data_IF_469152165040
#
_entry.id   IF_469152165040
#
_cell.length_a   1.000
_cell.length_b   1.000
_cell.length_c   1.000
_cell.angle_alpha   90.00
_cell.angle_beta   90.00
_cell.angle_gamma   90.00
#
_symmetry.space_group_name_H-M   'P 1'
#
loop_
_entity.id
_entity.type
_entity.pdbx_description
1 polymer ?
#
# COMPACT_ATOMS: atom_id res chain seq x y z
N UNK A 1 4.57 12.39 21.88
CA UNK A 1 3.20 11.67 21.82
C UNK A 1 3.58 10.47 23.39
N UNK A 2 2.84 10.96 23.81
CA UNK A 2 2.59 10.01 24.81
C UNK A 2 2.25 8.28 25.05
N UNK A 3 2.90 7.13 26.28
CA UNK A 3 2.13 6.24 26.30
C UNK A 3 0.64 6.18 26.20
N UNK A 4 0.04 5.14 25.68
CA UNK A 4 -1.07 4.88 25.62
C UNK A 4 -2.10 5.89 25.43
N UNK A 5 -1.93 7.38 24.65
CA UNK A 5 -2.57 8.63 24.39
C UNK A 5 -4.03 8.13 23.50
N UNK A 6 -3.65 7.36 23.34
CA UNK A 6 -4.96 6.91 22.26
C UNK A 6 -6.38 5.54 22.80
N UNK A 7 -5.23 4.99 23.82
CA UNK A 7 -6.53 3.73 24.31
C UNK A 7 -7.68 4.30 24.89
N UNK A 8 -8.95 3.61 24.83
CA UNK A 8 -10.14 3.62 25.19
C UNK A 8 -10.97 4.77 24.14
N UNK A 9 -10.28 5.46 22.71
CA UNK A 9 -11.02 6.02 22.28
C UNK A 9 -11.99 5.26 21.19
N UNK A 10 -11.94 4.83 20.79
CA UNK A 10 -12.61 3.60 20.09
C UNK A 10 -12.54 2.14 20.60
N UNK A 11 -13.70 1.34 20.28
CA UNK A 11 -14.09 0.14 19.97
C UNK A 11 -13.97 -0.66 18.76
N UNK A 12 -13.83 0.26 17.60
CA UNK A 12 -13.91 -0.37 16.38
C UNK A 12 -12.47 0.66 15.88
N UNK A 13 -12.03 0.23 14.80
CA UNK A 13 -10.68 0.58 13.57
C UNK A 13 -11.08 2.49 13.36
N UNK A 14 -9.46 2.65 13.64
CA UNK A 14 -9.83 4.14 13.73
C UNK A 14 -8.78 4.78 12.55
N UNK A 15 -8.63 5.89 12.07
CA UNK A 15 -7.77 6.82 11.64
C UNK A 15 -6.97 7.95 11.83
N UNK A 16 -5.82 8.04 12.78
CA UNK A 16 -4.81 8.95 12.89
C UNK A 16 -3.97 9.70 12.41
N UNK A 17 -4.82 11.63 12.09
CA UNK A 17 -4.29 12.40 11.42
C UNK A 17 -3.23 12.81 12.58
N UNK A 18 -2.05 12.72 12.49
CA UNK A 18 -0.60 13.72 13.56
C UNK A 18 0.19 13.98 12.79
N UNK A 19 -0.13 14.38 11.46
CA UNK A 19 0.62 14.98 10.45
C UNK A 19 0.72 16.60 10.56
N UNK A 20 1.48 16.84 9.75
CA UNK A 20 1.87 18.61 10.20
C UNK A 20 1.98 19.53 11.47
N UNK A 21 2.13 18.78 12.55
CA UNK A 21 2.18 19.26 13.72
C UNK A 21 3.78 19.30 13.74
N UNK A 22 4.35 19.42 15.25
CA UNK A 22 5.63 20.05 15.79
C UNK A 22 6.11 18.53 16.45
N UNK A 23 5.47 17.56 16.23
CA UNK A 23 5.71 16.12 16.98
C UNK A 23 7.56 16.07 16.91
N UNK A 24 8.25 15.67 17.87
CA UNK A 24 9.39 15.31 18.07
C UNK A 24 9.65 13.87 18.20
N UNK A 25 9.08 13.63 19.59
CA UNK A 25 9.35 12.21 20.18
C UNK A 25 7.48 11.74 20.07
N UNK A 26 7.85 10.54 20.19
CA UNK A 26 6.62 9.54 20.49
C UNK A 26 7.41 8.40 21.02
N UNK A 27 6.66 8.24 22.26
CA UNK A 27 7.08 7.09 23.14
C UNK A 27 6.42 5.44 22.58
N UNK A 28 7.30 4.90 23.55
CA UNK A 28 7.17 2.69 23.78
C UNK A 28 5.41 2.66 24.17
N UNK A 29 4.92 2.07 23.28
CA UNK A 29 3.77 1.93 23.30
C UNK A 29 2.44 2.76 23.01
N UNK A 30 2.59 4.27 22.43
CA UNK A 30 2.05 5.19 22.09
C UNK A 30 0.49 4.99 21.45
N UNK A 31 0.65 4.23 20.67
CA UNK A 31 -0.84 3.37 20.04
C UNK A 31 -1.54 1.92 20.92
N UNK A 32 -0.70 1.66 21.93
CA UNK A 32 -1.37 0.39 22.95
C UNK A 32 -2.59 0.12 22.97
N UNK A 33 -3.86 -0.67 22.74
CA UNK A 33 -4.88 -0.88 23.11
C UNK A 33 -5.98 -0.26 21.98
N UNK A 34 -5.37 0.03 20.61
CA UNK A 34 -6.01 0.74 19.66
C UNK A 34 -5.71 -0.32 18.05
N UNK A 35 -6.81 0.11 17.44
CA UNK A 35 -7.16 -0.24 16.24
C UNK A 35 -6.73 -0.09 15.13
N UNK A 36 -5.72 0.78 14.16
CA UNK A 36 -5.39 1.37 13.76
C UNK A 36 -5.82 0.75 12.33
N UNK A 37 -6.52 2.25 11.11
CA UNK A 37 -6.45 1.54 9.67
C UNK A 37 -5.69 2.54 8.93
N UNK A 38 -5.33 3.61 9.65
CA UNK A 38 -4.12 4.82 9.30
C UNK A 38 -3.86 5.40 10.40
N UNK A 39 -2.26 5.66 10.33
CA UNK A 39 -0.92 6.66 10.81
C UNK A 39 -0.96 7.39 10.11
N UNK A 40 -0.94 8.51 9.91
CA UNK A 40 -0.33 9.88 9.32
C UNK A 40 0.47 10.47 10.73
N UNK A 41 1.66 10.51 10.10
CA UNK A 41 2.94 10.84 10.72
C UNK A 41 3.55 12.35 9.81
N UNK A 42 3.55 12.04 8.93
CA UNK A 42 3.73 12.75 7.55
C UNK A 42 4.29 15.02 8.55
N UNK A 43 5.13 15.33 7.55
CA UNK A 43 5.22 16.68 8.09
C UNK A 43 5.63 16.76 9.34
N UNK A 44 6.15 16.34 10.24
CA UNK A 44 6.52 15.93 11.53
C UNK A 44 8.06 16.39 11.01
N UNK A 45 8.87 17.61 11.24
CA UNK A 45 9.65 17.87 10.06
C UNK A 45 11.26 17.38 11.01
N UNK A 46 10.83 17.29 12.50
CA UNK A 46 11.97 17.19 13.82
C UNK A 46 11.79 15.62 14.35
N UNK A 47 10.63 14.90 13.96
CA UNK A 47 10.83 13.97 14.21
C UNK A 47 12.09 12.72 13.77
N UNK A 48 12.45 12.30 14.61
CA UNK A 48 14.27 11.74 13.60
C UNK A 48 13.37 10.13 14.59
N UNK A 49 12.47 9.61 15.08
CA UNK A 49 13.18 8.03 15.65
C UNK A 49 11.17 7.71 15.78
N UNK A 50 11.09 6.37 15.12
CA UNK A 50 10.15 5.79 16.28
C UNK A 50 10.76 4.71 16.89
N UNK A 51 10.19 4.46 17.89
CA UNK A 51 10.51 3.37 19.16
C UNK A 51 10.09 2.17 18.64
N UNK A 52 10.77 1.22 18.40
CA UNK A 52 10.47 -0.19 18.16
C UNK A 52 9.01 -0.63 19.00
N UNK A 53 8.86 -0.06 19.85
CA UNK A 53 7.88 -0.71 20.73
C UNK A 53 6.36 0.02 20.38
N UNK A 54 6.73 1.22 19.14
CA UNK A 54 5.40 2.16 19.14
C UNK A 54 4.47 1.67 19.09
N UNK A 55 4.00 0.49 18.36
CA UNK A 55 2.79 -0.34 17.47
C UNK A 55 2.63 -1.45 18.54
N UNK A 56 3.26 -1.26 19.55
CA UNK A 56 2.76 -2.73 20.72
C UNK A 56 1.67 -2.80 21.47
N UNK A 57 1.06 -3.51 21.40
CA UNK A 57 -0.36 -4.13 21.91
C UNK A 57 -1.38 -2.42 21.33
N UNK A 58 -1.38 -2.57 19.79
CA UNK A 58 -1.69 -2.03 18.62
C UNK A 58 -2.39 -2.82 17.62
N UNK A 59 -3.29 -3.00 16.60
CA UNK A 59 -3.86 -3.55 16.23
C UNK A 59 -3.26 -2.45 14.18
N UNK A 60 -3.04 -3.23 13.33
CA UNK A 60 -2.59 -2.36 12.53
C UNK A 60 -0.65 -1.38 12.89
N UNK A 61 -0.46 -0.46 11.87
CA UNK A 61 -1.39 -0.33 10.78
C UNK A 61 -1.63 -0.14 9.92
N UNK A 62 -2.38 -0.24 9.11
CA UNK A 62 -3.01 -1.06 7.60
C UNK A 62 -2.47 0.23 6.48
N UNK A 63 -2.06 1.31 6.88
CA UNK A 63 -1.60 2.77 5.83
C UNK A 63 -0.40 3.19 6.86
N UNK A 64 0.47 3.61 6.33
CA UNK A 64 1.58 4.14 7.61
C UNK A 64 2.03 5.44 6.72
N UNK A 65 1.59 6.62 7.02
CA UNK A 65 2.71 7.65 6.32
C UNK A 65 3.52 8.44 7.19
N UNK A 66 4.94 8.65 6.57
CA UNK A 66 5.63 9.08 7.40
C UNK A 66 6.66 9.85 6.51
N UNK A 67 6.03 10.52 5.48
CA UNK A 67 6.78 11.13 4.16
C UNK A 67 6.93 13.06 5.24
N UNK A 68 8.20 13.26 4.68
CA UNK A 68 8.81 14.76 5.08
C UNK A 68 8.90 14.87 6.26
N UNK A 69 9.73 13.73 7.34
CA UNK A 69 10.14 13.40 8.27
C UNK A 69 11.28 13.30 8.55
N UNK A 70 12.49 13.42 9.50
CA UNK A 70 13.46 13.22 9.49
C UNK A 70 13.88 11.30 10.43
N UNK A 71 12.40 10.67 10.22
CA UNK A 71 12.89 9.38 10.64
C UNK A 71 14.06 8.54 9.68
N UNK A 72 15.00 7.92 11.27
CA UNK A 72 15.97 7.00 10.78
C UNK A 72 15.53 5.74 10.53
N UNK A 73 14.60 5.14 10.64
CA UNK A 73 14.23 3.69 10.94
C UNK A 73 13.08 3.09 11.25
N UNK A 74 12.37 1.95 10.66
CA UNK A 74 11.31 1.62 11.20
C UNK A 74 11.26 0.72 11.67
N UNK A 75 9.97 0.42 12.37
CA UNK A 75 9.91 -0.54 13.94
C UNK A 75 10.32 -1.93 13.12
N UNK A 76 10.83 -2.64 14.33
CA UNK A 76 11.42 -4.49 13.64
C UNK A 76 9.64 -5.21 13.84
N UNK A 77 8.78 -4.56 14.48
CA UNK A 77 7.55 -5.41 14.39
C UNK A 77 6.72 -4.58 14.61
N UNK A 78 5.15 -5.13 14.24
CA UNK A 78 3.75 -4.23 13.98
C UNK A 78 3.66 -3.28 12.95
N UNK A 79 4.30 -4.09 11.97
CA UNK A 79 4.13 -3.75 10.32
C UNK A 79 3.80 -4.88 9.43
N UNK A 80 3.45 -6.36 10.11
CA UNK A 80 2.66 -7.38 9.71
C UNK A 80 1.29 -7.13 8.84
N UNK A 81 0.73 -5.83 9.28
CA UNK A 81 -0.83 -5.78 8.97
C UNK A 81 -0.21 -4.49 7.46
N UNK A 82 0.95 -3.72 7.71
CA UNK A 82 1.04 -3.14 6.93
C UNK A 82 0.55 -3.05 5.40
N UNK A 83 -0.62 -2.30 4.51
CA UNK A 83 -0.63 -2.77 3.27
C UNK A 83 0.17 -1.55 2.54
N UNK A 84 0.23 -0.28 3.07
CA UNK A 84 0.52 0.74 2.32
C UNK A 84 1.30 1.44 2.97
N UNK A 85 2.55 1.90 2.65
CA UNK A 85 3.87 2.22 3.69
C UNK A 85 3.95 3.87 2.24
N UNK A 86 4.14 4.98 3.16
CA UNK A 86 4.02 6.33 2.35
C UNK A 86 5.68 6.74 3.01
N UNK A 87 6.76 6.89 2.56
CA UNK A 87 8.22 7.63 3.53
C UNK A 87 8.62 8.52 1.80
N UNK A 88 7.63 9.44 1.36
CA UNK A 88 8.37 10.14 0.31
C UNK A 88 9.29 11.15 0.96
N UNK A 89 10.45 12.02 0.44
CA UNK A 89 10.98 12.56 1.03
C UNK A 89 11.39 12.54 2.60
N UNK A 90 11.89 11.32 2.78
CA UNK A 90 12.02 10.89 4.30
C UNK A 90 13.94 10.36 3.76
N UNK A 91 14.65 11.29 4.29
CA UNK A 91 16.07 11.01 3.68
C UNK A 91 16.81 10.43 4.51
N UNK A 92 16.47 10.69 5.57
CA UNK A 92 16.95 9.99 7.21
C UNK A 92 16.81 8.36 7.09
N UNK A 93 16.11 8.18 5.95
CA UNK A 93 15.13 6.50 6.36
C UNK A 93 16.19 6.08 5.19
N UNK A 94 17.63 5.49 5.16
CA UNK A 94 18.40 5.02 4.35
C UNK A 94 18.17 3.45 4.06
N UNK A 95 17.44 2.93 5.26
CA UNK A 95 17.64 1.29 5.68
C UNK A 95 15.62 1.18 6.13
N UNK A 96 15.46 0.12 5.09
CA UNK A 96 13.98 -0.68 5.67
C UNK A 96 14.45 -1.56 6.43
N UNK A 97 13.34 -1.99 7.35
CA UNK A 97 13.37 -3.31 7.62
C UNK A 97 13.64 -4.93 6.77
N UNK A 98 13.76 -5.99 7.20
CA UNK A 98 13.48 -7.49 6.38
C UNK A 98 12.51 -7.09 5.97
N UNK A 99 12.39 -7.94 4.72
CA UNK A 99 11.20 -7.57 3.69
C UNK A 99 10.17 -8.77 4.45
N UNK A 100 10.39 -9.65 4.95
CA UNK A 100 9.66 -10.62 5.81
C UNK A 100 8.94 -10.02 6.88
N UNK A 101 8.94 -8.47 7.60
CA UNK A 101 7.98 -7.68 8.54
C UNK A 101 7.12 -7.40 7.63
N UNK A 102 6.81 -7.34 6.52
CA UNK A 102 5.95 -6.63 5.20
C UNK A 102 5.15 -7.77 4.64
N UNK A 103 4.69 -8.57 5.08
CA UNK A 103 4.05 -9.41 4.57
C UNK A 103 2.48 -8.93 4.43
N UNK A 104 2.06 -8.11 4.61
CA UNK A 104 0.81 -7.65 3.73
C UNK A 104 1.21 -6.39 2.89
N UNK A 105 2.08 -5.98 2.90
CA UNK A 105 2.43 -4.41 1.78
C UNK A 105 2.34 -4.36 0.45
N UNK A 106 1.60 -4.06 -0.10
CA UNK A 106 0.93 -3.71 -1.56
C UNK A 106 1.79 -2.86 -2.35
N UNK A 107 1.83 -1.38 -1.66
CA UNK A 107 2.24 -0.40 -2.08
C UNK A 107 3.11 0.13 -1.27
N UNK A 108 4.41 0.84 -1.85
CA UNK A 108 5.16 1.42 -1.21
C UNK A 108 5.78 2.77 -2.31
N UNK A 109 5.57 4.12 -1.56
CA UNK A 109 6.20 4.98 -2.24
C UNK A 109 7.04 5.52 -0.67
N UNK A 110 8.43 5.67 -1.61
CA UNK A 110 9.69 5.68 -1.04
C UNK A 110 10.51 6.41 -1.53
N UNK A 111 11.47 7.53 -0.95
CA UNK A 111 12.27 8.17 -1.15
C UNK A 111 13.62 7.40 -2.20
N UNK A 112 14.04 6.53 -2.10
CA UNK A 112 15.33 5.85 -2.17
C UNK A 112 14.59 4.95 -3.35
N UNK A 113 14.65 4.78 -4.74
CA UNK A 113 14.74 3.72 -5.82
C UNK A 113 15.23 2.51 -5.38
N UNK A 114 16.24 2.45 -4.78
CA UNK A 114 16.88 1.49 -4.60
C UNK A 114 16.61 0.61 -3.90
N UNK A 115 15.37 0.96 -2.84
CA UNK A 115 14.41 0.27 -2.02
C UNK A 115 13.30 -0.67 -3.14
N UNK A 116 13.35 0.12 -3.81
CA UNK A 116 12.12 -0.31 -5.28
C UNK A 116 12.88 -1.78 -5.68
N UNK A 117 13.90 -1.72 -6.32
CA UNK A 117 14.70 -2.63 -6.42
C UNK A 117 14.61 -4.06 -5.60
N UNK A 118 14.71 -3.61 -4.00
CA UNK A 118 15.03 -4.61 -3.14
C UNK A 118 13.43 -5.36 -3.46
N UNK A 119 12.39 -4.68 -3.53
CA UNK A 119 11.01 -5.35 -3.68
C UNK A 119 10.60 -6.12 -4.77
N UNK A 120 11.10 -5.42 -6.06
CA UNK A 120 10.94 -5.97 -7.18
C UNK A 120 11.64 -7.80 -7.42
N UNK A 121 12.46 -7.67 -6.64
CA UNK A 121 13.40 -9.19 -6.09
C UNK A 121 13.25 -9.79 -5.54
N UNK A 122 11.72 -9.51 -4.69
CA UNK A 122 11.59 -10.07 -3.45
C UNK A 122 10.19 -11.29 -3.46
N UNK A 123 10.74 -12.43 -3.33
CA UNK A 123 10.06 -13.70 -3.75
C UNK A 123 8.98 -13.84 -2.55
N UNK A 124 7.43 -13.49 -2.41
CA UNK A 124 6.81 -13.58 -0.97
C UNK A 124 6.13 -15.10 -1.79
N UNK A 125 6.01 -15.48 -0.07
CA UNK A 125 5.02 -17.10 0.44
C UNK A 125 3.60 -16.45 -0.09
N UNK A 126 3.37 -17.77 -1.40
CA UNK A 126 1.88 -17.07 -1.76
C UNK A 126 0.69 -17.19 -0.60
N UNK A 127 0.32 -16.47 -0.85
CA UNK A 127 -0.85 -15.50 0.04
C UNK A 127 -2.18 -16.60 -0.61
N UNK A 128 -2.73 -17.09 0.08
CA UNK A 128 -3.87 -17.92 -0.39
C UNK A 128 -4.78 -16.84 -0.94
N UNK A 129 -6.00 -16.93 -2.11
CA UNK A 129 -6.34 -15.78 -3.00
C UNK A 129 -7.95 -15.59 -1.85
N UNK A 130 -8.23 -15.17 -1.66
CA UNK A 130 -9.99 -15.25 -1.29
C UNK A 130 -10.81 -16.13 -1.89
N UNK A 131 -11.55 -16.98 -0.94
CA UNK A 131 -12.23 -18.46 -1.23
C UNK A 131 -13.12 -17.84 -3.12
N UNK A 132 -13.56 -16.57 -3.17
CA UNK A 132 -14.65 -16.02 -4.00
C UNK A 132 -13.67 -16.07 -5.27
N UNK A 133 -12.47 -16.00 -5.43
CA UNK A 133 -11.69 -15.59 -6.82
C UNK A 133 -11.64 -16.23 -7.85
N UNK A 134 -11.92 -16.50 -8.88
CA UNK A 134 -12.15 -16.48 -10.05
C UNK A 134 -10.91 -17.30 -11.02
N UNK A 135 -10.09 -18.28 -10.49
CA UNK A 135 -8.92 -18.58 -11.61
C UNK A 135 -8.65 -18.17 -12.60
N UNK A 136 -9.81 -18.42 -13.76
CA UNK A 136 -10.13 -18.07 -14.92
C UNK A 136 -10.17 -16.88 -15.56
N UNK A 137 -10.23 -15.70 -15.06
CA UNK A 137 -10.23 -14.48 -15.59
C UNK A 137 -8.68 -14.27 -16.02
N UNK A 138 -7.82 -14.36 -14.98
CA UNK A 138 -6.65 -14.02 -15.20
C UNK A 138 -5.28 -14.44 -15.68
N UNK A 139 -6.48 -15.35 -16.73
CA UNK A 139 -5.43 -16.34 -18.01
C UNK A 139 -6.35 -15.46 -19.41
N UNK A 140 -6.64 -14.96 -19.86
CA UNK A 140 -7.04 -14.20 -20.75
C UNK A 140 -6.41 -13.07 -21.38
N UNK A 141 -5.71 -12.89 -20.91
CA UNK A 141 -4.79 -11.27 -21.14
C UNK A 141 -3.75 -11.96 -21.53
N UNK A 142 -3.31 -12.92 -20.71
CA UNK A 142 -1.77 -13.51 -21.81
C UNK A 142 -1.76 -13.79 -23.07
N UNK A 143 -3.00 -14.41 -23.42
CA UNK A 143 -2.89 -15.41 -25.13
C UNK A 143 -3.17 -13.99 -25.72
N UNK A 144 -3.85 -12.67 -26.19
CA UNK A 144 -4.04 -12.01 -26.90
C UNK A 144 -2.54 -11.36 -27.53
N UNK A 145 -1.56 -11.56 -27.50
CA UNK A 145 -0.07 -10.93 -27.55
C UNK A 145 0.57 -12.31 -28.59
N UNK A 146 -0.56 -13.07 -29.24
CA UNK A 146 0.38 -14.54 -30.12
C UNK A 146 -0.67 -14.28 -31.54
N UNK A 147 -1.58 -13.86 -31.69
CA UNK A 147 -2.43 -13.66 -32.85
C UNK A 147 -2.20 -12.76 -33.77
N UNK A 148 -1.41 -11.82 -33.43
CA UNK A 148 -0.98 -10.83 -34.32
C UNK A 148 -0.29 -11.66 -36.07
N UNK A 149 -0.87 -12.52 -36.27
CA UNK A 149 0.05 -12.93 -38.16
C UNK A 149 -1.05 -13.80 -38.64
N UNK A 150 -1.46 -13.38 -39.60
CA UNK A 150 -2.06 -13.77 -41.24
C UNK A 150 -3.63 -13.17 -41.39
N UNK A 151 -4.15 -12.37 -42.04
CA UNK A 151 -4.94 -13.10 -43.63
C UNK A 151 -5.40 -11.47 -43.98
N UNK A 152 -5.08 -11.40 -44.96
CA UNK A 152 -5.45 -9.81 -46.34
C UNK A 152 -6.93 -10.15 -46.80
N UNK A 153 -7.44 -9.19 -47.29
CA UNK A 153 -8.48 -9.09 -48.14
C UNK A 153 -10.17 -8.82 -47.46
N UNK A 154 -11.26 -8.19 -47.58
CA UNK A 154 -11.19 -7.40 -48.84
C UNK A 154 -12.57 -6.14 -48.48
N UNK A 155 -12.73 -5.18 -48.74
CA UNK A 155 -13.69 -4.60 -48.99
C UNK A 155 -15.33 -4.72 -49.01
N UNK A 156 -16.09 -4.20 -48.03
CA UNK A 156 -17.25 -3.45 -48.76
C UNK A 156 -18.41 -3.18 -47.36
N UNK A 157 -18.87 -1.70 -48.05
CA UNK A 157 -19.51 -1.06 -47.58
C UNK A 157 -20.83 -1.54 -46.85
N UNK A 158 -21.49 -0.86 -45.67
CA UNK A 158 -22.90 -1.08 -45.46
C UNK A 158 -23.63 0.08 -44.19
N UNK A 159 -24.25 1.02 -44.17
CA UNK A 159 -24.36 2.08 -43.43
C UNK A 159 -25.27 1.53 -42.14
N UNK A 160 -25.13 2.38 -41.25
CA UNK A 160 -26.35 3.27 -40.50
C UNK A 160 -27.22 2.18 -39.52
N UNK A 161 -27.19 2.03 -38.57
CA UNK A 161 -28.54 2.48 -37.65
C UNK A 161 -28.23 2.46 -36.43
N UNK A 162 -28.30 4.01 -35.74
CA UNK A 162 -29.28 4.29 -34.18
C UNK A 162 -28.73 4.23 -32.85
N UNK A 163 -27.79 5.34 -32.78
CA UNK A 163 -28.07 5.74 -31.28
C UNK A 163 -28.29 4.48 -29.81
N UNK A 164 -27.20 4.44 -29.08
CA UNK A 164 -27.08 4.91 -27.62
C UNK A 164 -26.04 3.81 -27.04
N UNK A 165 -25.24 5.14 -26.52
CA UNK A 165 -24.52 4.60 -25.12
C UNK A 165 -23.20 5.48 -25.12
N UNK A 166 -23.76 6.91 -24.85
CA UNK A 166 -23.19 7.73 -23.11
C UNK A 166 -22.39 6.95 -22.46
N UNK A 167 -21.88 6.34 -22.14
CA UNK A 167 -22.32 5.91 -20.51
C UNK A 167 -20.63 6.27 -19.88
N UNK A 168 -20.50 6.72 -19.11
CA UNK A 168 -18.85 6.57 -18.19
C UNK A 168 -17.54 6.40 -18.76
N UNK A 169 -17.03 7.19 -19.26
CA UNK A 169 -15.63 7.04 -19.22
C UNK A 169 -15.05 8.18 -17.85
N UNK A 170 -15.46 7.22 -16.71
CA UNK A 170 -15.00 8.07 -14.85
C UNK A 170 -14.92 6.93 -14.45
N UNK A 171 -15.29 5.28 -14.29
CA UNK A 171 -15.15 4.33 -13.22
C UNK A 171 -13.92 3.45 -13.63
N UNK A 172 -12.38 4.29 -13.99
CA UNK A 172 -11.76 2.99 -14.61
C UNK A 172 -10.95 2.96 -13.37
N UNK A 173 -10.43 3.74 -12.59
CA UNK A 173 -9.94 4.28 -11.79
C UNK A 173 -9.92 3.16 -10.11
N UNK A 174 -10.70 2.44 -9.86
CA UNK A 174 -10.59 1.58 -8.20
C UNK A 174 -11.14 0.05 -8.85
N UNK A 175 -9.93 -0.32 -9.30
CA UNK A 175 -9.94 -2.07 -8.88
C UNK A 175 -9.96 -2.12 -7.16
N UNK A 176 -10.49 -2.62 -6.19
CA UNK A 176 -10.87 -2.87 -5.22
C UNK A 176 -9.49 -4.38 -5.14
N UNK A 177 -8.82 -4.91 -5.74
CA UNK A 177 -7.84 -5.75 -6.02
C UNK A 177 -8.14 -7.27 -5.40
N UNK A 178 -9.44 -7.40 -5.16
CA UNK A 178 -10.23 -8.02 -4.39
C UNK A 178 -9.78 -9.45 -4.64
N UNK A 179 -9.24 -9.54 -5.89
CA UNK A 179 -9.04 -11.20 -5.96
C UNK A 179 -7.89 -11.35 -6.71
N UNK A 180 -6.61 -9.90 -6.70
CA UNK A 180 -5.39 -9.85 -7.68
C UNK A 180 -4.59 -11.33 -6.86
N UNK A 181 -4.01 -12.02 -7.85
CA UNK A 181 -3.02 -12.75 -7.10
C UNK A 181 -1.78 -11.84 -6.89
N UNK A 182 -1.10 -12.60 -5.67
CA UNK A 182 -0.05 -11.68 -4.79
C UNK A 182 0.83 -10.72 -6.12
N UNK A 183 0.25 -9.83 -6.21
CA UNK A 183 1.19 -8.55 -7.22
C UNK A 183 2.66 -8.43 -6.67
N UNK A 184 3.34 -8.31 -7.34
CA UNK A 184 4.23 -7.78 -6.78
C UNK A 184 4.52 -6.13 -6.29
N UNK A 185 4.92 -5.57 -5.22
CA UNK A 185 4.72 -4.52 -4.32
C UNK A 185 4.55 -3.34 -5.45
N UNK A 186 3.74 -2.58 -5.89
CA UNK A 186 4.00 -1.36 -6.37
C UNK A 186 5.03 -0.52 -5.61
N UNK A 187 6.11 -0.20 -6.39
CA UNK A 187 6.69 0.68 -5.48
C UNK A 187 7.28 1.82 -6.23
N UNK A 188 7.22 2.91 -5.70
CA UNK A 188 7.81 4.38 -6.54
C UNK A 188 8.71 5.43 -5.31
#
# INVERSE_FOLDING_TARGET
VERNSFMGLSFESMILWLNKNGIQEIHNCAFNGTQLDELNLSDNINLEELPNDVFQGASGPVILDISRTRIHSLPSYGLENLKKLRAKSTYNLKKLPSLDKFVALMEASLTYPGHCCAFANWRRPVSELHPICNKSILRQEADDMTQARGQRVSLAEDEESSYTKGFDMMYSEFDYDLCNEVVDVTCS
#
